data_IF_484920022240
#
_entry.id   IF_484920022240
#
_cell.length_a   1.000
_cell.length_b   1.000
_cell.length_c   1.000
_cell.angle_alpha   90.00
_cell.angle_beta   90.00
_cell.angle_gamma   90.00
#
_symmetry.space_group_name_H-M   'P 1'
#
loop_
_entity.id
_entity.type
_entity.pdbx_description
1 polymer ?
#
# COMPACT_ATOMS: atom_id res chain seq x y z
N UNK A 1 -11.40 10.10 21.00
CA UNK A 1 -10.27 9.58 19.98
C UNK A 1 -10.60 9.44 18.23
N UNK A 2 -10.29 9.76 17.34
CA UNK A 2 -10.72 9.49 16.19
C UNK A 2 -10.41 8.25 15.72
N UNK A 3 -11.70 7.15 15.37
CA UNK A 3 -11.19 5.78 15.18
C UNK A 3 -10.94 5.73 13.71
N UNK A 4 -9.80 6.18 13.02
CA UNK A 4 -9.49 5.85 11.10
C UNK A 4 -9.98 4.46 10.86
N UNK A 5 -11.52 4.23 10.55
CA UNK A 5 -11.91 3.29 10.04
C UNK A 5 -11.66 3.22 9.01
N UNK A 6 -10.62 2.43 8.15
CA UNK A 6 -10.22 2.15 6.76
C UNK A 6 -11.98 1.10 6.52
N UNK A 7 -12.52 1.93 5.23
CA UNK A 7 -13.40 0.94 4.53
C UNK A 7 -12.83 0.60 3.13
N UNK A 8 -13.39 -0.77 2.92
CA UNK A 8 -13.26 -1.06 1.08
C UNK A 8 -14.00 -0.10 0.47
N UNK A 9 -13.36 -0.26 -0.93
CA UNK A 9 -13.17 1.02 -2.14
C UNK A 9 -12.38 2.65 -1.89
N UNK A 10 -11.92 2.46 0.08
CA UNK A 10 -10.94 3.44 0.18
C UNK A 10 -9.61 3.64 -0.31
N UNK A 11 -9.31 4.37 -1.07
CA UNK A 11 -7.72 4.84 -1.30
C UNK A 11 -6.62 4.83 -0.19
N UNK A 12 -5.38 4.06 -0.03
CA UNK A 12 -4.38 4.68 0.99
C UNK A 12 -3.32 4.74 0.41
N UNK A 13 -1.80 4.83 0.98
CA UNK A 13 -0.88 4.72 0.33
C UNK A 13 0.06 4.38 1.35
N UNK A 14 0.79 2.77 0.77
CA UNK A 14 1.07 2.32 1.77
C UNK A 14 2.88 2.03 0.86
N UNK A 15 3.46 1.93 1.53
CA UNK A 15 4.89 1.55 1.67
C UNK A 15 5.20 -0.07 1.27
N UNK A 16 5.51 -0.85 0.48
CA UNK A 16 5.25 -2.11 0.48
C UNK A 16 6.76 -2.87 1.10
N UNK A 17 6.83 -3.28 1.55
CA UNK A 17 8.26 -3.15 2.41
C UNK A 17 8.75 -4.88 2.69
N UNK A 18 8.27 -5.80 2.36
CA UNK A 18 8.10 -7.05 2.56
C UNK A 18 7.33 -7.87 1.33
N UNK A 19 8.07 -9.38 1.43
CA UNK A 19 7.01 -9.87 0.30
C UNK A 19 5.02 -10.67 0.98
N UNK A 20 4.93 -10.74 0.32
CA UNK A 20 3.96 -11.54 0.71
C UNK A 20 3.92 -12.97 0.97
N UNK A 21 2.72 -13.43 1.38
CA UNK A 21 2.94 -15.10 1.73
C UNK A 21 2.40 -15.64 0.01
N UNK A 22 1.60 -14.86 -1.24
CA UNK A 22 1.00 -15.63 -2.20
C UNK A 22 2.35 -14.98 -3.13
N UNK A 23 2.55 -15.82 -4.21
CA UNK A 23 3.33 -15.54 -5.51
C UNK A 23 2.50 -14.05 -5.98
N UNK A 24 3.32 -13.02 -5.93
CA UNK A 24 3.43 -11.33 -6.15
C UNK A 24 2.43 -10.52 -5.11
N UNK A 25 2.12 -10.93 -4.02
CA UNK A 25 2.10 -10.23 -2.88
C UNK A 25 3.25 -9.58 -2.18
N UNK A 26 2.79 -8.23 -1.74
CA UNK A 26 3.02 -7.16 -0.82
C UNK A 26 2.80 -7.54 -0.16
N UNK A 27 3.86 -6.86 1.37
CA UNK A 27 3.15 -6.36 2.40
C UNK A 27 3.79 -4.81 2.87
N UNK A 28 2.77 -3.99 3.36
CA UNK A 28 2.92 -3.03 4.18
C UNK A 28 2.58 -2.30 5.37
N UNK A 29 2.28 -1.58 6.24
CA UNK A 29 1.58 -1.66 7.58
C UNK A 29 1.28 -0.25 7.62
N UNK A 30 0.38 0.01 8.74
CA UNK A 30 0.38 1.46 8.74
C UNK A 30 1.13 1.87 10.12
N UNK A 31 1.00 3.03 10.55
CA UNK A 31 1.92 3.46 11.53
C UNK A 31 0.95 2.79 12.85
N UNK A 32 0.25 2.30 12.96
CA UNK A 32 -1.11 1.77 14.17
C UNK A 32 -0.53 -0.01 14.26
N UNK A 33 0.22 -0.11 13.02
CA UNK A 33 0.68 -1.76 13.03
C UNK A 33 -0.33 -2.61 11.94
N UNK A 34 -1.67 -1.92 11.59
CA UNK A 34 -2.59 -2.40 10.97
C UNK A 34 -1.35 -3.28 9.75
N UNK A 35 -1.52 -4.56 9.53
CA UNK A 35 -1.32 -5.45 8.23
C UNK A 35 -2.15 -4.99 6.77
N UNK A 36 -1.10 -4.84 5.81
CA UNK A 36 -1.63 -4.16 4.74
C UNK A 36 -1.08 -5.53 3.47
N UNK A 37 -2.14 -6.20 3.02
CA UNK A 37 -1.40 -7.24 1.98
C UNK A 37 -1.91 -6.48 0.53
N UNK A 38 -1.39 -6.16 -0.14
CA UNK A 38 -1.27 -5.44 -1.70
C UNK A 38 -1.19 -6.57 -2.22
N UNK A 39 -2.52 -6.86 -3.41
CA UNK A 39 -2.65 -7.78 -4.33
C UNK A 39 -1.82 -7.22 -5.54
N UNK A 40 -0.63 -8.42 -6.30
CA UNK A 40 0.59 -7.74 -7.38
C UNK A 40 1.66 -6.27 -6.65
N UNK A 41 1.35 -6.70 -5.36
CA UNK A 41 2.71 -5.69 -4.67
C UNK A 41 3.86 -5.65 -4.65
N UNK A 42 4.23 -7.32 -5.11
CA UNK A 42 5.34 -7.52 -5.02
C UNK A 42 6.34 -6.49 -6.10
N UNK A 43 6.10 -6.48 -7.41
CA UNK A 43 6.40 -5.47 -8.23
C UNK A 43 6.90 -4.15 -7.53
N UNK A 44 6.35 -3.70 -6.39
CA UNK A 44 6.73 -2.69 -5.97
C UNK A 44 7.49 -2.36 -4.62
N UNK A 45 8.10 -3.61 -4.50
CA UNK A 45 8.83 -3.57 -2.90
C UNK A 45 10.03 -1.75 -3.23
N UNK A 46 9.78 -1.88 -2.18
CA UNK A 46 10.45 -1.01 -1.85
C UNK A 46 10.00 0.65 -1.87
N UNK A 47 8.79 0.69 -2.63
CA UNK A 47 8.13 1.61 -2.95
C UNK A 47 7.03 1.83 -2.87
N UNK A 48 6.42 3.34 -2.41
CA UNK A 48 5.30 3.79 -1.97
C UNK A 48 4.61 3.76 -2.80
N UNK A 49 2.88 3.39 -3.19
CA UNK A 49 1.86 2.95 -4.05
C UNK A 49 0.64 3.41 -3.34
N UNK A 50 -0.37 4.30 -3.94
CA UNK A 50 -1.70 4.24 -3.87
C UNK A 50 -2.43 2.86 -4.42
N UNK A 51 -2.90 2.06 -3.32
CA UNK A 51 -3.99 1.31 -3.50
C UNK A 51 -5.36 1.34 -2.71
N UNK A 52 -6.24 0.73 -3.59
CA UNK A 52 -7.51 0.56 -3.19
C UNK A 52 -8.14 -0.30 -2.17
N UNK A 53 -8.93 -0.63 -1.04
CA UNK A 53 -8.97 -1.28 -0.46
C UNK A 53 -10.17 -2.31 -0.58
N UNK A 54 -9.81 -3.36 -0.99
CA UNK A 54 -10.63 -4.41 -1.32
C UNK A 54 -10.97 -5.43 -0.30
N UNK A 55 -10.82 -5.62 0.80
CA UNK A 55 -11.35 -6.12 2.29
C UNK A 55 -10.72 -5.91 3.51
N UNK A 56 -11.28 -5.68 4.39
CA UNK A 56 -10.60 -5.45 6.14
C UNK A 56 -11.56 -7.23 6.76
N UNK A 57 -10.34 -7.40 7.19
CA UNK A 57 -10.69 -8.35 8.19
C UNK A 57 -10.05 -7.91 9.60
N UNK A 58 -11.09 -8.32 10.62
CA UNK A 58 -10.30 -8.35 12.29
C UNK A 58 -10.12 -10.13 12.76
N UNK A 59 -9.21 -9.85 12.82
CA UNK A 59 -8.51 -11.52 13.91
C UNK A 59 -8.53 -11.44 15.02
N UNK A 60 -8.06 -11.90 15.62
CA UNK A 60 -7.24 -11.55 17.06
C UNK A 60 -6.07 -11.30 17.37
N UNK A 61 -5.41 -11.35 16.12
CA UNK A 61 -4.34 -10.92 16.57
C UNK A 61 -4.15 -9.53 16.10
N UNK A 62 -5.12 -8.52 15.42
CA UNK A 62 -5.07 -7.33 14.48
C UNK A 62 -5.95 -7.00 13.34
N UNK A 63 -5.90 -6.13 13.42
CA UNK A 63 -6.81 -5.74 11.89
C UNK A 63 -5.84 -6.03 10.68
N UNK A 64 -6.61 -6.90 9.49
CA UNK A 64 -5.48 -7.02 8.27
C UNK A 64 -6.50 -6.36 7.77
N UNK A 65 -5.73 -5.22 6.28
CA UNK A 65 -6.58 -4.92 4.99
C UNK A 65 -5.70 -5.82 4.14
N UNK A 66 -6.56 -6.06 3.09
CA UNK A 66 -6.05 -6.25 1.76
C UNK A 66 -6.57 -5.19 0.81
N UNK A 67 -5.84 -4.98 -0.36
CA UNK A 67 -5.85 -3.83 -1.45
C UNK A 67 -5.05 -4.10 -2.93
N UNK A 68 -5.45 -3.02 -3.67
CA UNK A 68 -5.05 -3.67 -4.74
C UNK A 68 -4.42 -2.29 -5.51
N UNK A 69 -3.02 -2.10 -6.20
CA UNK A 69 -2.74 -1.18 -6.61
C UNK A 69 -3.73 -0.09 -7.44
N UNK A 70 -4.09 1.17 -7.18
CA UNK A 70 -4.92 2.41 -7.85
C UNK A 70 -4.57 2.49 -9.45
N UNK A 71 -3.05 2.68 -9.41
CA UNK A 71 -2.72 2.84 -10.69
C UNK A 71 -1.52 2.67 -10.94
N UNK A 72 -0.45 2.00 -11.90
CA UNK A 72 0.30 1.54 -12.25
C UNK A 72 1.35 3.32 -11.62
N UNK A 73 2.17 3.42 -10.94
CA UNK A 73 3.24 5.02 -10.46
C UNK A 73 3.62 5.33 -11.74
N UNK A 74 3.12 5.52 -12.34
CA UNK A 74 3.25 6.38 -13.54
C UNK A 74 4.07 8.21 -13.03
N UNK A 75 5.16 8.58 -13.07
CA UNK A 75 5.59 9.33 -13.36
C UNK A 75 5.99 10.21 -12.47
N UNK A 76 6.25 9.87 -11.16
CA UNK A 76 6.96 10.87 -10.15
C UNK A 76 8.03 10.91 -9.99
N UNK A 77 9.12 10.08 -10.78
CA UNK A 77 10.04 10.23 -11.09
C UNK A 77 10.70 11.36 -12.64
N UNK A 78 10.16 12.11 -13.13
CA UNK A 78 10.35 13.24 -13.55
C UNK A 78 11.54 13.96 -12.96
N UNK A 79 13.03 14.00 -13.11
CA UNK A 79 13.57 14.26 -12.78
C UNK A 79 13.68 15.49 -12.78
N UNK A 80 13.40 16.86 -11.85
CA UNK A 80 13.46 18.19 -12.42
C UNK A 80 15.07 18.13 -12.73
N UNK A 81 15.10 17.92 -14.30
CA UNK A 81 16.61 17.68 -15.49
C UNK A 81 16.38 19.55 -15.60
N UNK A 82 17.52 20.25 -15.41
CA UNK A 82 18.03 21.13 -16.19
C UNK A 82 17.78 22.81 -16.27
N UNK A 83 18.81 23.17 -16.27
CA UNK A 83 19.28 24.60 -16.60
C UNK A 83 19.09 25.60 -15.97
N UNK A 84 20.24 26.38 -14.99
CA UNK A 84 20.70 27.78 -15.69
C UNK A 84 20.86 28.68 -14.49
N UNK A 85 22.26 29.08 -13.85
CA UNK A 85 23.21 29.89 -13.89
C UNK A 85 24.36 29.33 -13.57
#
# INVERSE_FOLDING_TARGET
AVKSVVLPGEELTVKVIQEGKEINQGVGYLEDGTMIVVENGRRYMGEEIQVEVTKVLQTNAGRLIFATPTREVEERRRPVGSSRS
#
